data_IF_653675950148
#
_entry.id   IF_653675950148
#
_cell.length_a   1.000
_cell.length_b   1.000
_cell.length_c   1.000
_cell.angle_alpha   90.00
_cell.angle_beta   90.00
_cell.angle_gamma   90.00
#
_symmetry.space_group_name_H-M   'P 1'
#
loop_
_entity.id
_entity.type
_entity.pdbx_description
1 polymer ?
#
# COMPACT_ATOMS: atom_id res chain seq x y z
N UNK A 1 -12.29 4.42 -10.99
CA UNK A 1 -13.25 3.79 -10.16
C UNK A 1 -14.44 3.93 -10.07
N UNK A 2 -15.35 3.01 -9.23
CA UNK A 2 -16.87 2.98 -9.38
C UNK A 2 -16.88 3.78 -7.99
N UNK A 3 -18.09 4.33 -7.98
CA UNK A 3 -18.72 5.40 -6.49
C UNK A 3 -18.02 4.35 -5.30
N UNK A 4 -18.88 3.12 -4.97
CA UNK A 4 -18.46 2.47 -4.04
C UNK A 4 -17.13 2.01 -3.35
N UNK A 5 -16.12 2.45 -4.09
CA UNK A 5 -14.85 2.28 -3.91
C UNK A 5 -14.15 3.84 -3.79
N UNK A 6 -14.40 5.00 -3.93
CA UNK A 6 -14.32 6.04 -4.30
C UNK A 6 -14.49 6.68 -3.07
N UNK A 7 -13.37 6.72 -2.57
CA UNK A 7 -13.81 8.23 -1.30
C UNK A 7 -13.56 9.44 -1.64
N UNK A 8 -14.22 10.03 -0.79
CA UNK A 8 -14.27 11.70 -1.64
C UNK A 8 -13.14 12.44 -1.59
N UNK A 9 -12.36 12.96 -0.65
CA UNK A 9 -10.95 13.50 -0.68
C UNK A 9 -10.03 12.76 -1.45
N UNK A 10 -10.50 11.56 -2.51
CA UNK A 10 -9.11 11.17 -3.52
C UNK A 10 -10.35 11.64 -4.87
N UNK A 11 -11.63 11.19 -4.52
CA UNK A 11 -12.54 11.53 -5.88
C UNK A 11 -12.03 12.75 -6.35
N UNK A 12 -12.60 13.96 -5.52
CA UNK A 12 -12.06 15.36 -5.64
C UNK A 12 -10.61 15.37 -6.71
N UNK A 13 -9.75 14.36 -6.40
CA UNK A 13 -8.47 14.89 -6.81
C UNK A 13 -8.56 14.67 -8.40
N UNK A 14 -9.22 13.27 -9.00
CA UNK A 14 -9.57 12.94 -10.42
C UNK A 14 -11.08 13.42 -10.84
N UNK A 15 -11.57 14.37 -10.61
CA UNK A 15 -12.48 15.37 -11.48
C UNK A 15 -12.47 15.79 -12.74
N UNK A 16 -13.01 15.96 -13.54
CA UNK A 16 -12.28 16.73 -14.43
C UNK A 16 -12.02 18.47 -14.49
N UNK A 17 -13.22 19.14 -13.48
CA UNK A 17 -12.87 20.10 -12.68
C UNK A 17 -11.42 20.13 -12.19
N UNK A 18 -11.04 19.87 -11.58
CA UNK A 18 -9.20 19.72 -11.05
C UNK A 18 -8.54 19.52 -11.88
N UNK A 19 -8.83 18.71 -13.01
CA UNK A 19 -7.73 18.36 -14.15
C UNK A 19 -7.36 19.44 -14.90
N UNK A 20 -8.52 19.97 -15.30
CA UNK A 20 -8.42 21.39 -16.26
C UNK A 20 -8.02 22.57 -15.07
N UNK A 21 -8.65 22.50 -14.15
CA UNK A 21 -7.86 23.33 -13.17
C UNK A 21 -6.23 23.74 -13.29
N UNK A 22 -5.80 22.18 -13.05
CA UNK A 22 -4.37 22.30 -13.27
C UNK A 22 -3.98 22.27 -14.60
N UNK A 23 -4.32 22.33 -15.75
CA UNK A 23 -4.03 22.99 -17.15
C UNK A 23 -4.15 23.95 -16.98
N UNK A 24 -5.03 24.84 -16.65
CA UNK A 24 -5.13 26.56 -16.16
C UNK A 24 -4.29 27.11 -15.50
N UNK A 25 -3.41 26.36 -14.60
CA UNK A 25 -2.86 26.80 -13.65
C UNK A 25 -1.03 26.82 -14.33
N UNK A 26 -0.86 25.75 -15.25
CA UNK A 26 0.36 25.78 -15.98
C UNK A 26 0.45 26.68 -16.85
N UNK A 27 -1.09 27.02 -17.65
CA UNK A 27 -0.97 27.96 -18.74
C UNK A 27 -0.61 29.32 -18.47
N UNK A 28 -1.22 29.51 -16.95
CA UNK A 28 -0.81 30.83 -16.45
C UNK A 28 0.44 31.28 -16.15
N UNK A 29 1.00 30.36 -15.28
CA UNK A 29 2.27 30.03 -14.60
C UNK A 29 3.10 30.10 -15.85
N UNK A 30 3.07 29.55 -17.24
CA UNK A 30 4.16 29.64 -17.87
C UNK A 30 3.93 31.39 -18.91
N UNK A 31 2.74 31.52 -19.06
CA UNK A 31 2.42 32.92 -19.23
C UNK A 31 3.05 34.28 -17.78
N UNK A 32 3.16 34.07 -16.30
CA UNK A 32 3.87 34.88 -15.45
C UNK A 32 5.66 34.38 -15.91
N UNK A 33 6.23 33.22 -16.56
CA UNK A 33 7.41 33.39 -15.76
C UNK A 33 7.91 33.98 -18.37
N UNK A 34 7.20 33.93 -18.52
CA UNK A 34 7.55 34.91 -19.97
C UNK A 34 7.44 36.50 -19.53
N UNK A 35 6.57 36.77 -18.52
CA UNK A 35 6.39 38.52 -18.15
C UNK A 35 7.55 37.94 -17.61
N UNK A 36 8.48 37.80 -16.50
CA UNK A 36 9.55 38.25 -15.96
C UNK A 36 10.59 37.95 -17.01
N UNK A 37 10.88 37.02 -18.04
CA UNK A 37 12.02 37.56 -19.60
C UNK A 37 11.61 38.56 -20.00
N UNK A 38 10.40 39.31 -19.57
CA UNK A 38 9.90 40.44 -20.55
C UNK A 38 9.14 40.32 -22.05
N UNK A 39 9.21 39.09 -22.30
CA UNK A 39 7.99 38.39 -23.51
C UNK A 39 6.62 39.12 -24.11
N UNK A 40 6.26 38.64 -22.59
CA UNK A 40 4.63 39.34 -22.60
C UNK A 40 4.57 40.45 -21.27
N UNK A 41 3.69 41.27 -21.62
CA UNK A 41 2.99 42.62 -21.19
C UNK A 41 2.99 41.68 -19.32
N UNK A 42 3.64 42.73 -18.11
CA UNK A 42 3.07 42.32 -17.04
C UNK A 42 1.37 42.50 -16.76
N UNK A 43 0.93 43.18 -17.69
CA UNK A 43 -0.60 43.55 -17.53
C UNK A 43 -1.54 42.63 -17.67
N UNK A 44 -1.03 42.00 -19.48
CA UNK A 44 -1.51 40.95 -20.01
C UNK A 44 -1.34 40.06 -18.88
N UNK A 45 -0.65 39.62 -18.41
CA UNK A 45 -0.45 38.05 -17.60
C UNK A 45 -1.31 38.85 -16.46
N UNK A 46 -1.42 39.68 -15.86
CA UNK A 46 -2.39 40.45 -14.16
C UNK A 46 -3.82 39.90 -14.95
N UNK A 47 -4.36 40.18 -16.30
CA UNK A 47 -5.64 40.33 -16.54
C UNK A 47 -6.08 38.40 -17.15
N UNK A 48 -4.77 37.65 -17.51
CA UNK A 48 -5.57 36.29 -17.60
C UNK A 48 -5.43 35.87 -16.48
N UNK A 49 -4.76 35.67 -15.63
CA UNK A 49 -4.28 35.38 -13.52
C UNK A 49 -5.97 35.74 -13.72
N UNK A 50 -6.61 37.04 -13.72
CA UNK A 50 -8.05 37.54 -13.12
C UNK A 50 -8.86 36.82 -13.88
N UNK A 51 -9.18 36.71 -15.39
CA UNK A 51 -10.42 36.54 -15.93
C UNK A 51 -10.34 34.86 -16.80
N UNK A 52 -8.63 34.33 -16.96
CA UNK A 52 -9.13 33.16 -17.36
C UNK A 52 -10.15 32.09 -16.36
N UNK A 53 -10.65 31.47 -17.35
CA UNK A 53 -11.75 30.42 -16.70
C UNK A 53 -12.25 29.30 -17.64
N UNK A 54 -12.95 28.62 -17.64
CA UNK A 54 -12.98 27.35 -18.45
C UNK A 54 -14.62 26.67 -17.88
N UNK A 55 -15.13 26.37 -18.94
CA UNK A 55 -16.48 25.39 -18.85
C UNK A 55 -16.48 24.08 -19.55
N UNK A 56 -16.72 23.00 -18.32
CA UNK A 56 -16.39 21.96 -18.72
C UNK A 56 -17.38 21.27 -20.02
N UNK A 57 -18.64 22.02 -19.89
CA UNK A 57 -19.31 21.35 -21.32
C UNK A 57 -19.16 22.03 -22.71
N UNK A 58 -18.62 23.46 -22.39
CA UNK A 58 -18.04 23.79 -23.58
C UNK A 58 -16.74 23.10 -24.23
N UNK A 59 -15.95 22.78 -23.27
CA UNK A 59 -14.78 22.33 -23.56
C UNK A 59 -14.99 21.30 -24.83
N UNK A 60 -15.82 20.44 -23.91
CA UNK A 60 -16.43 18.81 -24.91
C UNK A 60 -17.23 18.97 -25.87
N UNK A 61 -18.12 20.42 -26.66
CA UNK A 61 -18.48 20.87 -26.95
C UNK A 61 -17.23 21.19 -28.25
N UNK A 62 -16.41 21.70 -27.96
CA UNK A 62 -15.41 22.19 -29.32
C UNK A 62 -14.49 20.57 -28.83
N UNK A 63 -14.29 20.21 -28.29
CA UNK A 63 -13.55 18.52 -28.45
C UNK A 63 -14.53 17.68 -29.89
N UNK A 64 -16.01 17.80 -29.43
CA UNK A 64 -16.62 16.84 -30.57
C UNK A 64 -16.37 17.65 -32.14
N UNK A 65 -15.42 18.90 -31.88
CA UNK A 65 -15.48 19.50 -33.44
C UNK A 65 -13.78 19.33 -33.86
N UNK A 66 -13.10 19.54 -32.87
CA UNK A 66 -11.57 19.66 -33.22
C UNK A 66 -10.55 18.61 -33.16
N UNK A 67 -11.69 17.59 -32.40
CA UNK A 67 -11.29 16.64 -32.14
C UNK A 67 -9.46 16.25 -31.25
N UNK A 68 -9.29 16.91 -30.48
CA UNK A 68 -8.43 17.74 -29.49
C UNK A 68 -8.75 18.27 -28.61
N UNK A 69 -8.20 17.27 -27.66
CA UNK A 69 -8.67 17.86 -26.12
C UNK A 69 -8.13 19.39 -25.44
N UNK A 70 -6.77 19.22 -25.80
CA UNK A 70 -6.05 20.46 -25.33
C UNK A 70 -6.30 21.88 -26.47
N UNK A 71 -6.46 21.23 -27.75
CA UNK A 71 -6.71 22.73 -28.31
C UNK A 71 -8.66 23.17 -27.87
N UNK A 72 -9.23 22.30 -27.28
CA UNK A 72 -11.00 22.82 -27.12
C UNK A 72 -11.00 23.25 -26.00
N UNK A 73 -9.38 22.90 -24.80
CA UNK A 73 -9.20 23.75 -23.65
C UNK A 73 -9.08 25.07 -23.92
N UNK A 74 -7.86 25.46 -24.79
CA UNK A 74 -6.98 26.36 -25.35
C UNK A 74 -8.34 26.98 -25.42
N UNK A 75 -9.48 27.13 -26.63
CA UNK A 75 -10.40 27.70 -27.01
C UNK A 75 -11.02 27.97 -25.89
N UNK A 76 -11.66 26.98 -25.09
CA UNK A 76 -13.09 27.38 -24.59
C UNK A 76 -11.85 28.48 -23.35
N UNK A 77 -11.01 28.67 -22.90
CA UNK A 77 -10.33 29.43 -22.01
C UNK A 77 -9.92 30.61 -22.66
N UNK A 78 -10.12 30.90 -24.11
CA UNK A 78 -9.55 32.19 -25.01
C UNK A 78 -11.03 32.71 -25.18
N UNK A 79 -12.04 32.27 -25.21
CA UNK A 79 -13.64 32.51 -25.33
C UNK A 79 -13.74 33.35 -23.64
N UNK A 80 -13.14 33.61 -22.77
CA UNK A 80 -13.52 34.38 -21.46
C UNK A 80 -12.27 35.17 -21.28
N UNK A 81 -11.57 35.25 -22.50
CA UNK A 81 -10.61 36.84 -22.73
C UNK A 81 -10.24 37.77 -22.96
N UNK A 82 -10.25 38.71 -23.24
CA UNK A 82 -9.84 40.06 -24.00
C UNK A 82 -8.69 39.69 -25.03
N UNK A 83 -8.33 40.60 -25.28
CA UNK A 83 -6.91 40.91 -26.00
C UNK A 83 -5.61 39.79 -26.03
N UNK A 84 -5.49 39.50 -24.42
CA UNK A 84 -4.59 38.93 -23.73
C UNK A 84 -4.48 37.82 -24.23
N UNK A 85 -6.11 36.65 -24.75
CA UNK A 85 -5.96 35.32 -25.15
C UNK A 85 -4.81 34.88 -26.48
N UNK A 86 -3.93 36.33 -26.76
CA UNK A 86 -3.10 35.55 -27.89
C UNK A 86 -1.66 34.84 -26.85
N UNK A 87 -1.70 34.99 -25.95
CA UNK A 87 -0.67 34.49 -24.91
C UNK A 87 -0.84 32.73 -24.23
N UNK A 88 -2.18 32.64 -24.52
CA UNK A 88 -2.57 31.24 -24.17
C UNK A 88 -2.03 30.25 -24.69
N UNK A 89 -1.32 29.03 -24.39
CA UNK A 89 -0.24 28.18 -24.99
C UNK A 89 0.80 29.04 -25.63
N UNK A 90 0.76 29.85 -25.59
CA UNK A 90 2.37 30.31 -26.24
C UNK A 90 3.72 29.91 -26.06
N UNK A 91 4.07 29.32 -27.53
CA UNK A 91 5.29 28.45 -27.15
C UNK A 91 5.26 27.05 -26.61
N UNK A 92 4.12 26.58 -26.03
CA UNK A 92 3.77 25.23 -25.42
C UNK A 92 3.39 24.46 -26.49
N UNK A 93 3.64 23.28 -26.12
CA UNK A 93 2.91 22.11 -26.64
C UNK A 93 2.16 21.24 -25.70
N UNK A 94 1.02 20.50 -26.18
CA UNK A 94 0.25 19.81 -25.36
C UNK A 94 0.53 19.05 -24.30
N UNK A 95 1.38 18.31 -24.13
CA UNK A 95 2.24 17.51 -23.22
C UNK A 95 2.98 18.10 -22.07
N UNK A 96 3.31 19.24 -22.74
CA UNK A 96 4.05 20.56 -21.56
C UNK A 96 2.83 20.65 -20.82
N UNK A 97 1.78 20.85 -21.17
CA UNK A 97 0.58 20.99 -19.96
C UNK A 97 0.14 19.83 -19.38
N UNK A 98 -0.34 19.00 -20.35
CA UNK A 98 -1.19 17.80 -19.85
C UNK A 98 -0.10 17.25 -19.18
N UNK A 99 0.82 16.56 -19.41
CA UNK A 99 2.22 15.82 -18.29
C UNK A 99 2.38 16.79 -16.92
N UNK A 100 2.96 17.72 -16.92
CA UNK A 100 3.10 18.53 -15.72
C UNK A 100 1.72 18.85 -14.89
N UNK A 101 0.67 19.27 -15.34
CA UNK A 101 -1.03 19.16 -14.37
C UNK A 101 -0.88 17.66 -14.03
N UNK A 102 -0.71 16.58 -15.16
CA UNK A 102 -0.56 15.20 -14.23
C UNK A 102 0.02 14.81 -13.09
N UNK A 103 1.32 15.28 -13.51
CA UNK A 103 2.47 15.40 -11.92
C UNK A 103 1.92 15.74 -10.94
N UNK A 104 1.06 17.52 -11.44
CA UNK A 104 0.74 18.23 -9.70
C UNK A 104 -0.53 17.38 -9.60
N UNK A 105 -1.35 16.97 -10.27
CA UNK A 105 -2.32 16.23 -9.33
C UNK A 105 -1.91 15.07 -8.97
N UNK A 106 -1.20 14.19 -9.32
CA UNK A 106 -0.46 13.09 -8.84
C UNK A 106 0.30 13.50 -7.31
N UNK A 107 0.60 14.52 -7.04
CA UNK A 107 1.26 15.04 -6.17
C UNK A 107 -0.19 15.86 -4.71
N UNK A 108 -1.06 16.55 -5.52
CA UNK A 108 -2.32 15.94 -4.52
C UNK A 108 -2.38 14.84 -4.11
N UNK A 109 -2.90 13.78 -4.86
CA UNK A 109 -2.96 12.27 -4.58
C UNK A 109 -1.85 11.73 -3.76
N UNK A 110 -0.46 12.27 -3.59
CA UNK A 110 0.84 11.66 -2.68
C UNK A 110 0.48 11.82 -1.43
N UNK A 111 -0.16 13.36 -1.44
CA UNK A 111 -0.42 14.09 0.21
C UNK A 111 -1.43 13.40 0.74
N UNK A 112 -2.77 12.61 0.23
CA UNK A 112 -3.65 12.10 0.52
C UNK A 112 -3.18 10.54 1.50
N UNK A 113 -2.74 9.71 0.15
CA UNK A 113 -1.90 8.22 0.09
C UNK A 113 -0.57 8.28 1.49
N UNK A 114 -0.04 9.62 1.51
CA UNK A 114 1.35 9.38 2.40
C UNK A 114 0.62 10.27 3.74
N UNK A 115 -0.43 10.77 4.21
CA UNK A 115 -1.16 10.46 5.13
C UNK A 115 -2.08 9.23 5.84
N UNK A 116 -2.55 8.41 4.74
CA UNK A 116 -3.24 6.92 4.62
C UNK A 116 -2.47 6.27 5.34
N UNK A 117 -0.79 6.17 4.60
CA UNK A 117 0.24 5.36 5.08
C UNK A 117 0.57 4.95 6.24
N UNK A 118 0.82 6.61 6.73
CA UNK A 118 1.43 6.88 8.34
C UNK A 118 0.12 6.38 9.32
N UNK A 119 -1.58 6.99 9.00
CA UNK A 119 -2.08 6.29 10.06
C UNK A 119 -2.15 5.01 9.89
N UNK A 120 -1.92 4.35 9.04
CA UNK A 120 -2.28 2.92 9.12
C UNK A 120 -1.19 2.22 9.44
N UNK A 121 0.02 2.44 9.73
CA UNK A 121 1.16 2.44 10.21
C UNK A 121 0.95 2.56 11.99
N UNK A 122 0.58 3.85 11.67
CA UNK A 122 0.14 3.56 13.34
C UNK A 122 -0.83 3.16 14.24
N UNK A 123 -2.30 2.35 13.40
CA UNK A 123 -2.54 1.66 13.95
C UNK A 123 -2.24 0.00 13.89
N UNK A 124 -1.36 -0.23 12.85
CA UNK A 124 -0.45 -1.52 13.27
C UNK A 124 0.30 -1.61 14.80
N UNK A 125 0.77 -0.54 14.59
CA UNK A 125 1.78 -0.33 15.80
C UNK A 125 1.32 -0.33 17.23
N UNK A 126 0.26 0.39 17.08
CA UNK A 126 -0.73 0.61 18.35
C UNK A 126 -1.42 -0.84 18.89
N UNK A 127 -1.39 -1.71 17.88
CA UNK A 127 -2.19 -2.90 17.54
C UNK A 127 -1.10 -4.10 18.06
N UNK A 128 0.18 -3.98 17.74
CA UNK A 128 1.24 -4.72 18.08
C UNK A 128 1.35 -4.81 19.38
N UNK A 129 1.72 -3.49 20.35
CA UNK A 129 1.90 -3.42 21.47
C UNK A 129 0.68 -3.93 22.48
N UNK A 130 -0.51 -3.43 21.93
CA UNK A 130 -1.62 -4.17 22.92
C UNK A 130 -1.84 -5.94 22.70
N UNK A 131 -1.32 -6.02 21.53
CA UNK A 131 -0.80 -7.82 21.67
C UNK A 131 0.27 -8.03 21.95
N UNK A 132 1.41 -7.61 22.54
CA UNK A 132 2.33 -7.98 22.75
C UNK A 132 2.69 -9.43 23.18
N UNK A 133 2.01 -9.70 24.59
CA UNK A 133 1.98 -10.89 25.15
C UNK A 133 0.80 -11.98 25.18
N UNK A 134 0.06 -11.35 23.88
CA UNK A 134 -1.08 -12.39 23.54
C UNK A 134 -0.26 -13.22 22.54
N UNK A 135 -0.19 -14.54 23.77
CA UNK A 135 0.38 -15.81 23.47
C UNK A 135 -0.32 -16.78 21.91
N UNK A 136 0.02 -17.10 21.09
CA UNK A 136 -0.99 -17.81 19.90
C UNK A 136 0.28 -19.16 19.64
N UNK A 137 -0.25 -19.72 18.18
CA UNK A 137 0.22 -20.62 17.93
C UNK A 137 0.90 -20.28 16.79
N UNK A 138 2.05 -20.48 16.71
CA UNK A 138 3.21 -20.09 15.54
C UNK A 138 2.69 -21.11 14.21
N UNK A 139 2.54 -21.10 12.87
CA UNK A 139 2.45 -21.78 11.95
C UNK A 139 3.24 -22.02 10.75
N UNK A 140 3.99 -23.30 10.32
CA UNK A 140 4.75 -23.29 9.06
C UNK A 140 4.05 -24.37 8.49
N UNK A 141 3.53 -24.01 7.20
CA UNK A 141 3.09 -24.99 6.44
C UNK A 141 1.62 -25.01 6.72
N UNK A 142 1.02 -24.35 7.25
CA UNK A 142 -0.19 -24.93 8.22
C UNK A 142 -0.55 -25.41 9.09
N UNK A 143 1.13 -26.29 9.64
CA UNK A 143 1.16 -26.89 10.77
C UNK A 143 1.55 -26.22 11.85
N UNK A 144 1.11 -26.72 12.77
CA UNK A 144 1.82 -26.07 14.24
C UNK A 144 3.30 -26.49 14.30
N UNK A 145 4.20 -24.74 14.95
CA UNK A 145 5.53 -24.90 14.72
C UNK A 145 6.17 -24.50 16.59
N UNK A 146 6.26 -23.53 16.68
CA UNK A 146 6.45 -22.85 18.11
C UNK A 146 5.23 -21.77 18.48
N UNK A 147 5.15 -21.25 19.76
CA UNK A 147 4.43 -20.64 20.22
C UNK A 147 5.26 -19.50 19.79
N UNK A 148 4.52 -18.46 19.44
CA UNK A 148 4.66 -17.35 19.40
C UNK A 148 3.41 -16.00 20.26
N UNK A 149 3.41 -14.48 19.52
CA UNK A 149 2.32 -13.85 20.23
C UNK A 149 2.13 -13.38 18.79
N UNK A 150 0.77 -12.65 18.91
CA UNK A 150 -0.16 -11.95 17.95
C UNK A 150 0.38 -10.85 18.03
N UNK A 151 1.12 -9.90 18.78
CA UNK A 151 1.68 -8.85 18.74
C UNK A 151 3.27 -9.14 18.13
N UNK A 152 4.05 -9.98 18.16
CA UNK A 152 5.09 -10.05 17.03
C UNK A 152 4.72 -10.44 15.41
N UNK A 153 3.71 -11.14 15.16
CA UNK A 153 2.85 -10.81 13.88
C UNK A 153 2.63 -9.67 13.24
N UNK A 154 2.14 -8.36 14.03
CA UNK A 154 1.62 -7.02 13.76
C UNK A 154 3.14 -6.33 13.79
N UNK A 155 3.99 -6.83 14.88
CA UNK A 155 5.01 -6.23 14.28
C UNK A 155 6.28 -6.57 12.95
N UNK A 156 5.83 -7.52 12.49
CA UNK A 156 6.48 -7.75 11.33
C UNK A 156 5.52 -6.87 10.51
N UNK A 157 3.98 -6.77 10.32
CA UNK A 157 3.73 -5.75 9.32
C UNK A 157 4.06 -4.36 9.55
N UNK A 158 4.01 -4.00 10.90
CA UNK A 158 4.77 -2.80 11.59
C UNK A 158 5.66 -2.17 10.06
N UNK A 159 6.96 -3.47 10.77
CA UNK A 159 8.17 -3.33 10.25
C UNK A 159 8.09 -3.16 8.26
N UNK A 160 6.96 -4.08 8.20
CA UNK A 160 6.92 -4.02 6.56
C UNK A 160 6.16 -2.75 5.56
N UNK A 161 5.47 -1.86 6.49
CA UNK A 161 4.62 -1.14 5.99
C UNK A 161 5.19 0.29 6.28
N UNK A 162 6.92 0.26 7.16
CA UNK A 162 7.71 1.25 7.20
C UNK A 162 8.13 1.42 5.67
N UNK A 163 8.86 -0.05 5.69
CA UNK A 163 9.71 -0.15 4.48
C UNK A 163 8.85 0.18 2.71
N UNK A 164 7.55 -0.27 3.27
CA UNK A 164 6.73 0.23 1.80
C UNK A 164 6.37 2.05 2.27
N UNK A 165 6.64 2.73 3.32
CA UNK A 165 6.44 3.96 3.46
C UNK A 165 7.49 5.09 2.66
N UNK A 166 8.57 4.07 2.89
CA UNK A 166 10.21 4.48 2.66
C UNK A 166 10.10 4.67 0.76
N UNK A 167 9.44 3.25 0.24
CA UNK A 167 9.50 3.18 -0.96
C UNK A 167 8.62 4.32 -1.77
N UNK A 168 7.39 4.49 -0.92
CA UNK A 168 6.27 5.28 -1.76
C UNK A 168 7.14 6.74 -1.36
N UNK A 169 7.28 7.17 -1.03
CA UNK A 169 8.31 8.72 -0.44
C UNK A 169 9.31 8.36 -1.98
N UNK A 170 9.62 7.81 -2.27
CA UNK A 170 10.65 7.34 -2.96
C UNK A 170 10.01 7.24 -4.76
N UNK A 171 9.08 7.24 -4.86
CA UNK A 171 8.34 6.97 -5.96
C UNK A 171 7.46 7.91 -5.66
N UNK A 172 7.00 9.03 -4.95
CA UNK A 172 6.31 9.96 -4.86
C UNK A 172 7.30 11.17 -5.45
N UNK A 173 8.39 11.48 -5.00
CA UNK A 173 9.16 12.30 -5.46
C UNK A 173 9.96 12.22 -6.75
N UNK A 174 10.20 10.68 -7.31
CA UNK A 174 10.29 10.12 -8.74
C UNK A 174 8.87 10.72 -10.04
N UNK A 175 7.77 10.95 -9.45
CA UNK A 175 6.79 10.86 -10.33
C UNK A 175 6.52 12.76 -10.26
N UNK A 176 7.00 13.28 -9.13
CA UNK A 176 6.63 14.89 -9.01
C UNK A 176 7.78 15.73 -9.70
N UNK A 177 8.07 15.50 -11.10
CA UNK A 177 8.39 16.00 -12.18
C UNK A 177 7.39 16.55 -13.15
N UNK A 178 7.76 18.02 -13.80
CA UNK A 178 7.20 18.88 -14.91
C UNK A 178 8.65 18.79 -15.47
N UNK A 179 7.98 18.86 -17.38
CA UNK A 179 8.56 18.96 -18.29
C UNK A 179 7.47 20.41 -18.89
N UNK A 180 8.15 21.19 -19.59
CA UNK A 180 8.30 22.42 -20.24
C UNK A 180 9.07 22.73 -20.97
N UNK A 181 9.56 21.86 -22.56
CA UNK A 181 10.68 21.24 -23.86
C UNK A 181 10.19 21.68 -24.82
N UNK A 182 8.80 21.66 -24.90
CA UNK A 182 8.29 21.64 -26.24
C UNK A 182 8.09 20.22 -26.99
N UNK A 183 8.20 20.40 -28.15
CA UNK A 183 7.31 19.27 -29.13
C UNK A 183 8.47 18.28 -29.02
N UNK A 184 9.94 17.77 -28.58
CA UNK A 184 10.52 17.38 -28.95
C UNK A 184 11.23 17.09 -27.61
N UNK A 185 11.28 17.92 -26.73
CA UNK A 185 12.49 18.03 -25.75
C UNK A 185 13.63 19.08 -26.25
N UNK A 186 13.78 20.20 -27.35
CA UNK A 186 14.84 20.67 -27.57
C UNK A 186 14.86 22.20 -27.28
N UNK A 187 13.66 22.39 -26.49
CA UNK A 187 13.07 23.91 -25.85
C UNK A 187 13.57 24.83 -27.43
N UNK A 188 12.90 24.61 -28.83
CA UNK A 188 13.37 25.34 -29.57
C UNK A 188 12.27 26.79 -29.58
N UNK A 189 11.03 26.88 -28.92
CA UNK A 189 10.34 27.76 -29.20
C UNK A 189 9.86 28.97 -27.32
N UNK A 190 10.75 27.70 -26.58
CA UNK A 190 10.34 28.37 -25.09
C UNK A 190 12.16 27.95 -24.04
N UNK A 191 12.07 29.59 -23.68
CA UNK A 191 13.21 29.31 -22.98
C UNK A 191 13.13 28.62 -21.26
N UNK A 192 14.45 27.97 -21.11
CA UNK A 192 14.43 26.89 -20.38
C UNK A 192 13.87 27.51 -18.84
N UNK A 193 14.12 28.89 -18.82
CA UNK A 193 13.09 29.35 -17.32
C UNK A 193 11.83 29.46 -17.32
N UNK A 194 11.34 29.32 -18.36
CA UNK A 194 10.30 28.76 -18.07
C UNK A 194 9.67 27.80 -17.07
N UNK A 195 10.38 26.61 -18.03
CA UNK A 195 9.78 25.20 -17.35
C UNK A 195 10.16 25.16 -15.82
N UNK A 196 11.80 25.55 -15.50
CA UNK A 196 12.16 26.10 -13.66
C UNK A 196 10.80 26.74 -13.63
N UNK A 197 10.36 27.73 -13.67
CA UNK A 197 9.54 28.54 -13.17
C UNK A 197 8.04 27.99 -12.45
N UNK A 198 7.55 27.17 -13.51
CA UNK A 198 6.21 26.41 -13.86
C UNK A 198 6.28 25.43 -12.68
N UNK A 199 7.70 24.65 -12.35
CA UNK A 199 7.84 23.58 -11.49
C UNK A 199 7.98 23.93 -10.16
N UNK A 200 8.44 24.97 -9.87
CA UNK A 200 9.26 25.62 -8.80
C UNK A 200 7.83 26.01 -8.65
N UNK A 201 6.82 27.21 -9.03
CA UNK A 201 5.34 27.41 -8.29
C UNK A 201 4.38 26.03 -8.14
N UNK A 202 4.54 25.07 -8.79
CA UNK A 202 3.76 24.05 -8.97
C UNK A 202 4.26 22.78 -7.03
N UNK A 203 5.68 23.06 -7.18
CA UNK A 203 6.68 22.26 -6.25
C UNK A 203 6.48 21.21 -6.92
N UNK A 204 6.85 21.30 -8.04
CA UNK A 204 7.55 20.09 -8.99
C UNK A 204 9.17 20.10 -9.23
N UNK A 205 10.02 19.09 -9.31
CA UNK A 205 10.87 19.19 -9.79
C UNK A 205 11.05 19.39 -11.49
N UNK A 206 11.74 20.21 -12.03
CA UNK A 206 11.73 20.26 -13.72
C UNK A 206 13.01 18.62 -14.24
N UNK A 207 12.25 18.13 -15.13
CA UNK A 207 12.99 17.02 -15.94
C UNK A 207 14.33 17.23 -16.40
N UNK A 208 15.33 16.86 -16.31
CA UNK A 208 16.72 17.15 -16.19
C UNK A 208 16.53 17.71 -18.05
N UNK A 209 16.01 16.23 -18.22
CA UNK A 209 15.91 16.15 -20.26
C UNK A 209 14.23 15.48 -20.07
N UNK A 210 14.03 15.42 -21.10
CA UNK A 210 12.67 15.10 -21.36
C UNK A 210 12.80 14.93 -23.08
N UNK A 211 11.48 14.06 -23.87
CA UNK A 211 11.27 14.16 -25.51
C UNK A 211 10.13 14.79 -25.23
N UNK A 212 9.16 14.81 -25.95
CA UNK A 212 7.65 15.76 -25.70
C UNK A 212 6.96 15.37 -24.21
N UNK A 213 7.45 14.17 -23.96
CA UNK A 213 6.72 13.95 -22.95
C UNK A 213 7.82 13.30 -21.74
N UNK A 214 7.42 13.53 -20.23
CA UNK A 214 7.90 12.89 -19.62
C UNK A 214 8.26 11.07 -19.73
N UNK A 215 8.89 10.42 -19.24
CA UNK A 215 9.42 9.42 -19.44
C UNK A 215 8.71 8.42 -18.48
N UNK A 216 8.54 7.53 -19.09
CA UNK A 216 6.93 6.58 -18.32
C UNK A 216 7.96 5.24 -17.49
N UNK A 217 9.31 5.60 -17.88
CA UNK A 217 9.24 4.47 -16.42
C UNK A 217 9.17 5.01 -15.24
N UNK A 218 8.92 6.39 -14.81
CA UNK A 218 8.65 6.94 -13.75
C UNK A 218 7.39 6.17 -13.19
N UNK A 219 6.35 6.69 -14.06
CA UNK A 219 5.49 5.93 -13.56
C UNK A 219 4.96 4.29 -13.46
N UNK A 220 6.12 3.82 -14.34
CA UNK A 220 6.01 2.42 -13.91
C UNK A 220 6.32 2.28 -12.95
N UNK A 221 7.16 2.94 -11.92
CA UNK A 221 8.12 2.78 -10.93
C UNK A 221 6.84 2.76 -9.77
N UNK A 222 6.39 4.35 -9.88
CA UNK A 222 4.77 4.84 -9.22
C UNK A 222 3.84 3.82 -9.12
N UNK A 223 3.47 3.41 -10.03
CA UNK A 223 2.20 2.08 -10.21
C UNK A 223 2.57 0.79 -9.45
N UNK A 224 4.15 0.47 -9.38
CA UNK A 224 4.94 -0.84 -8.85
C UNK A 224 4.66 -0.68 -7.56
N UNK A 225 5.50 0.26 -6.86
CA UNK A 225 5.05 0.68 -5.91
C UNK A 225 3.66 0.53 -4.91
N UNK A 226 2.65 1.07 -5.60
CA UNK A 226 1.16 1.18 -5.21
C UNK A 226 0.82 -0.36 -5.29
N UNK A 227 1.36 -1.12 -6.30
CA UNK A 227 0.93 -2.85 -6.08
C UNK A 227 1.43 -3.68 -5.18
N UNK A 228 2.86 -2.80 -4.32
CA UNK A 228 3.61 -3.57 -3.53
C UNK A 228 2.74 -3.03 -2.35
N UNK A 229 2.63 -2.06 -2.30
CA UNK A 229 1.52 -1.72 -0.94
C UNK A 229 0.15 -2.77 -0.75
N UNK A 230 -0.22 -2.61 -1.91
CA UNK A 230 -1.55 -2.95 -2.23
C UNK A 230 -1.66 -4.85 -1.50
N UNK A 231 -0.39 -5.43 -2.20
CA UNK A 231 -0.04 -7.16 -1.77
C UNK A 231 0.09 -7.03 -0.41
N UNK A 232 0.87 -6.28 0.14
CA UNK A 232 1.09 -6.02 1.54
C UNK A 232 -0.04 -6.51 2.14
N UNK A 233 -0.97 -5.52 1.61
CA UNK A 233 -2.64 -5.51 2.71
C UNK A 233 -3.09 -6.62 2.45
N UNK A 234 -2.88 -7.39 1.10
CA UNK A 234 -3.31 -8.54 0.61
C UNK A 234 -2.78 -10.04 1.50
N UNK A 235 -1.85 -9.49 1.57
CA UNK A 235 -0.49 -11.12 2.45
C UNK A 235 -1.60 -10.52 3.95
N UNK A 236 -1.57 -9.10 4.69
CA UNK A 236 -2.51 -8.99 5.80
C UNK A 236 -3.80 -9.87 5.83
N UNK A 237 -4.74 -9.44 5.21
CA UNK A 237 -6.13 -9.17 4.78
C UNK A 237 -6.11 -11.51 4.51
N UNK A 238 -5.07 -11.96 3.86
CA UNK A 238 -5.12 -13.16 4.27
C UNK A 238 -5.04 -14.15 5.16
N UNK A 239 -3.84 -13.10 6.14
CA UNK A 239 -3.53 -13.91 7.55
C UNK A 239 -5.01 -13.84 8.27
N UNK A 240 -5.52 -12.69 8.35
CA UNK A 240 -6.91 -12.37 9.03
C UNK A 240 -7.87 -13.50 8.75
N UNK A 241 -8.10 -13.99 7.27
CA UNK A 241 -9.32 -14.79 6.68
C UNK A 241 -8.71 -16.19 7.06
N UNK A 242 -7.20 -16.40 7.42
CA UNK A 242 -6.84 -17.72 8.21
C UNK A 242 -7.24 -17.46 9.44
N UNK A 243 -6.92 -16.83 9.78
CA UNK A 243 -7.72 -16.91 11.70
C UNK A 243 -8.65 -16.81 11.83
N UNK A 244 -9.58 -16.41 10.93
CA UNK A 244 -11.24 -16.58 11.18
C UNK A 244 -11.86 -17.43 10.68
N UNK A 245 -11.14 -18.52 10.50
CA UNK A 245 -11.34 -19.77 9.58
C UNK A 245 -12.27 -20.27 11.53
N UNK A 246 -13.69 -21.51 10.69
CA UNK A 246 -14.20 -22.03 12.25
C UNK A 246 -13.31 -22.82 12.90
N UNK A 247 -12.36 -23.61 12.41
CA UNK A 247 -11.38 -24.53 12.97
C UNK A 247 -10.19 -23.76 13.62
N UNK A 248 -9.87 -22.23 13.07
CA UNK A 248 -8.86 -21.62 14.16
C UNK A 248 -9.76 -20.72 15.15
N UNK A 249 -10.65 -19.94 14.49
CA UNK A 249 -11.35 -18.59 15.09
C UNK A 249 -10.52 -18.02 15.96
N UNK A 250 -8.78 -17.89 16.11
CA UNK A 250 -8.17 -16.63 16.60
C UNK A 250 -8.84 -15.29 16.82
N UNK A 251 -9.20 -14.98 15.60
CA UNK A 251 -9.81 -13.37 15.51
C UNK A 251 -10.80 -13.17 14.39
N UNK A 252 -11.50 -12.41 14.49
CA UNK A 252 -12.73 -12.19 13.97
C UNK A 252 -13.08 -10.61 13.36
N UNK A 253 -13.20 -10.65 11.98
CA UNK A 253 -13.67 -8.98 11.81
C UNK A 253 -15.27 -8.35 12.60
N UNK A 254 -14.87 -7.16 13.29
CA UNK A 254 -15.95 -6.55 14.10
C UNK A 254 -17.18 -6.48 13.23
N UNK A 255 -17.79 -6.95 13.74
CA UNK A 255 -19.49 -7.55 13.39
C UNK A 255 -20.33 -6.21 14.57
N UNK A 256 -20.78 -5.78 13.37
CA UNK A 256 -22.06 -4.63 14.33
C UNK A 256 -22.72 -4.87 14.84
N UNK A 257 -23.84 -4.54 15.24
CA UNK A 257 -24.99 -4.99 15.88
C UNK A 257 -25.98 -4.62 14.57
N UNK A 258 -26.49 -5.37 14.17
CA UNK A 258 -27.77 -5.60 13.31
C UNK A 258 -27.29 -5.70 11.87
N UNK A 259 -25.59 -5.76 11.53
CA UNK A 259 -25.12 -6.04 10.80
C UNK A 259 -25.65 -7.55 9.88
N UNK A 260 -25.40 -8.12 8.93
CA UNK A 260 -25.84 -9.48 8.53
C UNK A 260 -24.62 -10.02 7.69
N UNK A 261 -24.10 -11.13 8.11
CA UNK A 261 -22.86 -11.97 7.98
C UNK A 261 -22.97 -12.37 7.03
N UNK A 262 -24.65 -13.17 6.78
CA UNK A 262 -25.24 -14.17 5.81
C UNK A 262 -25.88 -14.14 4.99
N UNK A 263 -26.70 -14.33 3.92
CA UNK A 263 -28.21 -14.13 3.24
C UNK A 263 -28.83 -15.51 3.89
N UNK A 264 -28.15 -16.30 3.80
CA UNK A 264 -28.77 -17.98 4.30
C UNK A 264 -28.50 -18.20 6.06
N UNK A 265 -27.77 -18.05 6.53
CA UNK A 265 -27.18 -18.44 8.11
C UNK A 265 -27.19 -17.73 9.31
N UNK A 266 -27.87 -16.90 9.39
CA UNK A 266 -27.79 -16.04 10.74
C UNK A 266 -26.53 -15.74 11.48
N UNK A 267 -26.34 -17.21 11.83
CA UNK A 267 -24.61 -17.00 12.90
C UNK A 267 -23.29 -17.01 12.09
N UNK A 268 -23.09 -16.89 10.91
CA UNK A 268 -22.37 -16.95 10.11
C UNK A 268 -21.69 -15.71 9.92
N UNK A 269 -20.54 -15.40 10.68
CA UNK A 269 -19.79 -14.12 10.10
C UNK A 269 -18.45 -14.43 9.24
N UNK A 270 -18.69 -13.59 8.19
CA UNK A 270 -17.24 -14.09 6.75
C UNK A 270 -16.87 -12.58 6.67
N UNK A 271 -15.39 -13.07 6.66
CA UNK A 271 -14.18 -11.97 6.38
C UNK A 271 -14.64 -11.13 5.26
N UNK A 272 -15.53 -10.72 4.99
CA UNK A 272 -16.08 -10.11 3.71
C UNK A 272 -14.94 -8.88 3.73
N UNK A 273 -14.35 -8.04 4.53
CA UNK A 273 -13.59 -6.72 4.27
C UNK A 273 -12.35 -7.94 4.15
N UNK A 274 -11.79 -8.42 4.57
CA UNK A 274 -10.81 -8.81 4.12
C UNK A 274 -9.98 -9.70 2.62
N UNK A 275 -11.39 -10.30 2.60
CA UNK A 275 -11.64 -10.56 1.32
C UNK A 275 -11.67 -9.99 0.24
N UNK A 276 -12.37 -8.39 0.36
CA UNK A 276 -12.59 -7.58 -0.87
C UNK A 276 -11.24 -6.98 -0.71
N UNK A 277 -10.41 -6.59 -0.08
CA UNK A 277 -9.10 -6.08 -0.06
C UNK A 277 -7.97 -7.47 -0.78
N UNK A 278 -8.56 -8.26 -0.65
CA UNK A 278 -7.85 -9.35 -2.09
C UNK A 278 -8.37 -8.72 -3.10
N UNK A 279 -9.62 -8.93 -3.25
CA UNK A 279 -9.63 -8.61 -5.10
C UNK A 279 -9.15 -7.31 -5.03
N UNK A 280 -9.49 -6.26 -4.43
CA UNK A 280 -8.32 -4.79 -4.63
C UNK A 280 -7.34 -4.86 -5.29
N UNK A 281 -6.24 -5.64 -4.65
CA UNK A 281 -4.99 -6.09 -5.01
C UNK A 281 -4.79 -6.38 -6.15
N UNK A 282 -5.86 -7.39 -6.69
CA UNK A 282 -5.96 -7.75 -7.99
C UNK A 282 -5.55 -6.60 -9.35
N UNK A 283 -6.52 -5.82 -8.84
CA UNK A 283 -6.75 -4.75 -9.96
C UNK A 283 -5.63 -3.65 -9.93
N UNK A 284 -4.88 -3.50 -8.60
CA UNK A 284 -4.11 -2.40 -8.99
C UNK A 284 -2.88 -2.98 -9.75
N UNK A 285 -2.29 -4.80 -9.35
CA UNK A 285 -1.14 -5.46 -9.79
C UNK A 285 -1.35 -5.03 -11.81
N UNK A 286 -2.56 -5.16 -11.99
CA UNK A 286 -3.34 -5.59 -13.40
C UNK A 286 -2.93 -3.44 -13.80
N UNK A 287 -3.14 -2.62 -13.13
CA UNK A 287 -3.01 -1.67 -13.27
C UNK A 287 -1.35 -0.89 -13.72
N UNK A 288 -0.66 -2.08 -12.93
CA UNK A 288 0.72 -1.62 -12.55
C UNK A 288 1.58 -2.40 -14.11
N UNK A 289 0.91 -3.31 -14.62
CA UNK A 289 1.07 -4.34 -15.84
C UNK A 289 1.15 -3.54 -16.51
N UNK A 290 -0.10 -2.84 -17.21
CA UNK A 290 -0.49 -2.17 -18.19
C UNK A 290 0.44 -0.53 -17.91
N UNK A 291 0.99 -0.01 -16.84
CA UNK A 291 1.53 0.40 -16.69
C UNK A 291 3.50 0.47 -17.73
N UNK A 292 4.18 -0.45 -17.27
CA UNK A 292 5.12 -1.14 -18.19
C UNK A 292 5.00 -1.33 -19.46
N UNK A 293 3.49 -1.41 -20.02
CA UNK A 293 3.94 -1.73 -21.68
C UNK A 293 3.25 0.10 -21.66
N UNK A 294 3.21 1.15 -21.29
CA UNK A 294 3.05 2.26 -21.50
C UNK A 294 4.75 2.82 -21.50
N UNK A 295 6.07 2.10 -21.25
CA UNK A 295 7.71 2.24 -20.93
C UNK A 295 7.72 2.74 -22.52
N UNK A 296 8.04 1.88 -23.69
CA UNK A 296 8.03 1.84 -25.07
C UNK A 296 7.72 2.61 -25.92
N UNK A 297 7.28 3.88 -25.88
CA UNK A 297 6.82 4.72 -26.47
C UNK A 297 7.35 4.37 -27.86
N UNK A 298 6.93 5.07 -29.03
CA UNK A 298 7.70 5.09 -30.39
C UNK A 298 8.11 6.78 -30.22
N UNK A 299 9.44 6.64 -30.94
CA UNK A 299 10.69 8.03 -31.07
C UNK A 299 10.05 9.02 -29.80
N UNK A 300 10.13 9.98 -29.99
CA UNK A 300 9.97 10.84 -28.97
C UNK A 300 8.47 11.22 -28.16
N UNK A 301 7.97 10.53 -28.85
CA UNK A 301 5.90 10.16 -28.64
C UNK A 301 5.57 9.23 -29.38
N UNK A 302 4.92 8.78 -28.82
CA UNK A 302 3.43 8.01 -29.22
C UNK A 302 2.03 8.42 -28.72
N UNK A 303 0.65 8.28 -28.54
CA UNK A 303 -0.35 8.49 -27.88
C UNK A 303 -0.79 7.26 -27.19
N UNK A 304 -0.39 6.03 -27.15
CA UNK A 304 -0.44 4.68 -26.89
C UNK A 304 -0.60 5.29 -25.25
N UNK A 305 0.21 5.88 -24.37
CA UNK A 305 -0.07 5.83 -22.89
C UNK A 305 -1.21 6.27 -22.77
N UNK A 306 -1.73 7.68 -23.42
CA UNK A 306 -2.76 8.39 -22.96
C UNK A 306 -3.47 7.77 -22.33
N UNK A 307 -4.68 7.19 -23.33
CA UNK A 307 -6.18 6.22 -22.83
C UNK A 307 -5.52 5.34 -22.22
N UNK A 308 -4.63 4.77 -21.54
CA UNK A 308 -4.06 3.41 -20.47
C UNK A 308 -4.28 4.75 -19.22
N UNK A 309 -3.33 5.36 -19.29
CA UNK A 309 -3.17 6.70 -17.89
C UNK A 309 -4.04 7.14 -17.42
N UNK A 310 -5.36 7.27 -18.52
CA UNK A 310 -6.75 7.80 -18.00
C UNK A 310 -7.46 7.24 -16.92
N UNK A 311 -7.38 6.02 -16.72
CA UNK A 311 -7.93 4.91 -16.38
C UNK A 311 -6.83 4.42 -14.76
N UNK A 312 -5.81 4.21 -15.13
CA UNK A 312 -5.43 3.00 -14.41
C UNK A 312 -4.33 3.90 -13.16
N UNK A 313 -3.96 5.39 -13.76
CA UNK A 313 -3.64 6.10 -12.42
C UNK A 313 -4.34 6.52 -11.41
N UNK A 314 -5.53 6.96 -11.94
CA UNK A 314 -7.03 7.44 -10.93
C UNK A 314 -7.29 6.50 -10.06
N UNK A 315 -7.55 5.06 -10.96
CA UNK A 315 -8.41 3.84 -10.34
C UNK A 315 -6.91 3.24 -9.52
N UNK A 316 -5.76 3.05 -9.28
CA UNK A 316 -4.95 2.90 -8.72
C UNK A 316 -4.68 3.77 -7.46
N UNK A 317 -4.66 4.70 -7.61
CA UNK A 317 -4.69 5.58 -6.22
C UNK A 317 -6.03 5.78 -5.37
N UNK A 318 -6.96 5.73 -6.57
CA UNK A 318 -8.41 6.00 -5.77
C UNK A 318 -8.52 4.21 -4.62
N UNK A 319 -8.11 3.24 -5.43
CA UNK A 319 -8.32 1.48 -4.77
C UNK A 319 -7.51 1.67 -3.62
N UNK A 320 -6.47 2.27 -3.83
CA UNK A 320 -5.35 2.43 -2.41
C UNK A 320 -5.79 3.11 -1.38
N UNK A 321 -6.25 4.25 -1.68
CA UNK A 321 -6.42 5.12 -0.63
C UNK A 321 -8.09 4.42 -0.15
N UNK A 322 -8.99 3.58 -0.84
CA UNK A 322 -10.08 3.12 -0.37
C UNK A 322 -9.16 1.95 0.71
N UNK A 323 -8.54 0.93 -0.44
CA UNK A 323 -7.66 -0.30 0.98
C UNK A 323 -7.25 0.30 1.96
N UNK A 324 -5.87 1.36 2.10
CA UNK A 324 -5.32 1.44 3.32
C UNK A 324 -6.73 2.09 4.63
N UNK A 325 -7.42 2.95 4.18
CA UNK A 325 -8.79 3.32 5.24
C UNK A 325 -9.45 2.13 5.78
N UNK A 326 -9.73 1.28 4.72
CA UNK A 326 -11.02 0.44 5.11
C UNK A 326 -10.28 -0.85 5.92
N UNK A 327 -9.06 -1.54 5.44
CA UNK A 327 -8.07 -2.44 6.21
C UNK A 327 -7.75 -1.95 7.18
N UNK A 328 -7.02 -0.59 7.48
CA UNK A 328 -7.07 0.44 8.75
C UNK A 328 -7.78 -0.36 9.50
N UNK A 329 -9.05 0.67 9.35
CA UNK A 329 -10.67 0.32 10.40
C UNK A 329 -10.69 -1.12 10.39
N UNK A 330 -10.38 -2.13 9.98
CA UNK A 330 -10.37 -3.57 10.30
C UNK A 330 -9.71 -3.95 10.92
N UNK A 331 -8.85 -3.86 11.03
CA UNK A 331 -7.21 -4.33 12.05
C UNK A 331 -7.42 -3.36 13.20
N UNK A 332 -7.95 -1.96 13.52
CA UNK A 332 -8.51 -1.01 14.89
C UNK A 332 -9.37 -1.96 15.28
N UNK A 333 -10.30 -2.82 14.62
CA UNK A 333 -11.18 -3.13 15.58
C UNK A 333 -11.81 -4.58 15.43
N UNK A 334 -10.29 -5.29 15.20
CA UNK A 334 -10.02 -6.38 14.78
C UNK A 334 -10.62 -7.04 16.29
N UNK A 335 -11.95 -8.04 16.58
CA UNK A 335 -11.98 -8.65 17.76
C UNK A 335 -10.68 -10.01 17.42
N UNK A 336 -10.13 -10.06 18.99
CA UNK A 336 -9.30 -11.19 19.11
C UNK A 336 -9.58 -12.32 20.31
N UNK A 337 -9.45 -13.24 20.34
CA UNK A 337 -9.78 -14.33 21.29
C UNK A 337 -8.75 -15.34 21.78
N UNK A 338 -7.60 -14.51 22.49
CA UNK A 338 -6.67 -15.06 23.56
C UNK A 338 -6.80 -15.99 23.87
N UNK A 339 -8.34 -16.42 24.15
CA UNK A 339 -8.73 -18.12 25.22
C UNK A 339 -8.28 -18.92 23.99
N UNK A 340 -8.66 -18.58 22.51
CA UNK A 340 -8.76 -19.53 22.05
C UNK A 340 -7.60 -19.90 21.06
N UNK A 341 -6.75 -18.53 21.07
CA UNK A 341 -5.28 -18.68 20.81
C UNK A 341 -4.47 -19.56 21.83
N UNK A 342 -4.86 -19.73 23.15
CA UNK A 342 -4.06 -20.84 23.83
C UNK A 342 -4.80 -22.04 23.44
N UNK A 343 -6.14 -22.03 23.57
CA UNK A 343 -6.49 -23.77 23.69
C UNK A 343 -6.11 -24.45 21.99
N UNK A 344 -5.89 -23.52 21.39
CA UNK A 344 -5.55 -23.98 19.88
C UNK A 344 -4.17 -24.63 20.08
N UNK A 345 -2.70 -24.02 20.92
CA UNK A 345 -1.82 -24.86 21.07
C UNK A 345 -1.98 -25.92 22.03
N UNK A 346 -2.79 -26.13 22.55
CA UNK A 346 -3.05 -27.57 23.39
C UNK A 346 -3.65 -28.84 22.11
N UNK A 347 -4.04 -28.39 20.88
CA UNK A 347 -4.90 -29.46 19.88
C UNK A 347 -3.96 -30.46 19.50
N UNK A 348 -2.45 -30.16 19.33
CA UNK A 348 -1.68 -31.49 19.14
C UNK A 348 -0.93 -31.86 20.21
N UNK A 349 -1.58 -32.21 21.48
CA UNK A 349 -1.80 -32.86 22.59
C UNK A 349 0.31 -32.70 23.05
N UNK A 350 0.65 -31.78 23.37
CA UNK A 350 2.12 -31.21 23.71
C UNK A 350 3.20 -31.31 22.81
N UNK A 351 2.70 -31.53 21.85
CA UNK A 351 3.55 -32.14 20.48
C UNK A 351 4.76 -30.56 20.37
N UNK A 352 3.86 -29.12 20.66
CA UNK A 352 4.96 -28.79 20.09
C UNK A 352 6.35 -28.35 20.98
N UNK A 353 6.26 -28.95 22.03
CA UNK A 353 7.40 -29.20 23.21
C UNK A 353 8.38 -30.39 23.04
N UNK A 354 7.92 -30.95 21.89
CA UNK A 354 8.98 -32.20 21.68
C UNK A 354 10.62 -31.79 21.37
N UNK A 355 10.87 -30.60 20.79
CA UNK A 355 12.57 -30.29 20.50
C UNK A 355 12.81 -29.77 21.62
N UNK A 356 11.79 -29.50 22.26
CA UNK A 356 12.43 -29.22 24.26
C UNK A 356 12.83 -30.05 25.02
N UNK A 357 11.90 -30.85 24.62
CA UNK A 357 12.69 -32.55 25.54
C UNK A 357 14.23 -32.65 24.83
N UNK A 358 13.71 -32.79 23.39
CA UNK A 358 15.37 -33.14 22.77
C UNK A 358 16.12 -32.50 23.23
N UNK A 359 16.57 -31.56 23.40
CA UNK A 359 17.39 -30.52 23.71
C UNK A 359 17.75 -30.55 25.25
N UNK A 360 16.72 -30.61 25.86
CA UNK A 360 16.84 -31.08 27.48
C UNK A 360 17.99 -32.14 27.56
N UNK A 361 17.32 -33.28 26.66
CA UNK A 361 18.11 -34.35 27.11
C UNK A 361 19.79 -34.46 26.38
N UNK A 362 19.79 -33.56 25.31
CA UNK A 362 21.31 -33.51 24.72
C UNK A 362 22.10 -32.84 25.98
N UNK A 363 21.64 -31.50 26.46
CA UNK A 363 22.56 -30.62 27.97
C UNK A 363 22.40 -32.01 29.03
N UNK A 364 22.08 -32.51 28.88
CA UNK A 364 22.13 -33.85 30.05
C UNK A 364 23.41 -35.03 29.17
N UNK A 365 23.59 -34.66 28.28
CA UNK A 365 24.82 -35.60 27.76
C UNK A 365 24.56 -36.46 26.50
N UNK A 366 23.13 -36.60 26.31
CA UNK A 366 22.96 -37.37 24.98
C UNK A 366 23.33 -36.57 23.62
N UNK A 367 23.99 -38.05 22.93
CA UNK A 367 23.74 -37.16 21.48
C UNK A 367 22.74 -36.90 20.46
N UNK A 368 22.63 -36.25 19.21
CA UNK A 368 21.37 -35.65 19.40
C UNK A 368 20.48 -37.02 18.61
N UNK A 369 21.29 -37.67 17.57
CA UNK A 369 20.53 -38.89 17.63
C UNK A 369 20.13 -39.70 18.37
N UNK A 370 20.39 -39.72 19.29
CA UNK A 370 19.94 -40.46 20.86
C UNK A 370 18.79 -40.06 21.30
N UNK A 371 19.00 -38.70 21.38
CA UNK A 371 17.65 -38.01 21.87
C UNK A 371 16.95 -38.28 21.03
N UNK A 372 17.11 -37.77 19.66
CA UNK A 372 16.04 -37.86 18.21
C UNK A 372 15.10 -39.22 18.66
N UNK A 373 15.98 -40.29 18.59
CA UNK A 373 15.63 -41.72 18.63
C UNK A 373 14.71 -41.65 19.94
N UNK A 374 14.85 -41.28 21.03
CA UNK A 374 14.15 -41.74 22.26
C UNK A 374 12.73 -40.38 21.94
N UNK A 375 12.92 -38.91 21.33
CA UNK A 375 11.36 -38.26 21.53
C UNK A 375 10.23 -38.80 20.22
N UNK A 376 10.91 -39.15 19.73
CA UNK A 376 10.32 -39.31 17.87
C UNK A 376 9.36 -40.44 18.30
N UNK A 377 9.34 -41.96 18.69
CA UNK A 377 8.74 -42.68 18.95
C UNK A 377 7.38 -42.26 19.89
N UNK A 378 7.87 -41.43 20.95
CA UNK A 378 6.65 -40.95 21.78
C UNK A 378 5.84 -39.86 21.52
N UNK A 379 6.13 -39.06 20.45
CA UNK A 379 5.68 -38.26 19.66
C UNK A 379 4.58 -38.91 18.91
N UNK A 380 4.86 -39.81 18.35
CA UNK A 380 4.53 -40.21 17.09
C UNK A 380 3.24 -41.33 17.73
N UNK A 381 3.27 -42.03 19.06
CA UNK A 381 2.84 -42.35 19.85
C UNK A 381 1.74 -41.53 20.45
N UNK A 382 1.94 -40.54 21.08
CA UNK A 382 1.23 -39.05 21.28
C UNK A 382 0.11 -39.06 20.70
N UNK A 383 0.54 -39.00 18.88
CA UNK A 383 -0.43 -38.76 18.29
C UNK A 383 -1.52 -39.67 17.60
N UNK A 384 -0.57 -40.79 17.99
CA UNK A 384 -1.91 -42.06 17.26
C UNK A 384 -2.87 -42.35 18.43
N UNK A 385 -2.15 -42.72 19.70
CA UNK A 385 -3.10 -43.09 20.97
C UNK A 385 -3.95 -41.83 21.84
N UNK A 386 -3.70 -40.74 21.06
CA UNK A 386 -4.57 -39.59 21.34
C UNK A 386 -3.99 -39.11 22.56
N UNK A 387 -2.96 -39.13 23.15
CA UNK A 387 -2.56 -38.81 24.71
C UNK A 387 -1.61 -38.10 24.49
N UNK A 388 -1.76 -36.87 25.76
CA UNK A 388 -0.54 -35.93 25.87
C UNK A 388 0.44 -36.39 25.78
N UNK A 389 1.55 -35.24 24.93
CA UNK A 389 2.67 -35.89 24.78
C UNK A 389 3.46 -35.66 26.44
N UNK A 390 3.33 -35.31 27.33
CA UNK A 390 3.92 -34.99 28.21
C UNK A 390 3.84 -36.09 29.19
N UNK A 391 2.52 -37.00 29.38
CA UNK A 391 2.71 -38.22 29.77
C UNK A 391 3.46 -38.81 29.56
N UNK A 392 3.73 -39.68 28.12
CA UNK A 392 4.26 -40.31 28.05
C UNK A 392 5.53 -39.75 28.07
N UNK A 393 6.44 -38.61 27.89
CA UNK A 393 7.78 -38.26 29.12
C UNK A 393 7.51 -38.26 30.27
N UNK A 394 6.62 -37.98 30.87
CA UNK A 394 6.66 -38.44 32.13
C UNK A 394 6.86 -40.23 32.42
N UNK A 395 6.53 -41.01 31.51
CA UNK A 395 5.99 -42.37 32.19
C UNK A 395 7.84 -43.28 31.46
N UNK A 396 8.45 -42.53 30.71
CA UNK A 396 9.53 -43.20 29.95
C UNK A 396 10.92 -43.13 30.84
N UNK A 397 11.11 -44.82 31.14
CA UNK A 397 12.14 -44.70 31.87
C UNK A 397 13.99 -44.16 31.80
N UNK A 398 13.90 -44.29 30.59
CA UNK A 398 15.37 -43.32 29.49
C UNK A 398 15.24 -41.88 30.15
N UNK A 399 14.11 -41.10 29.78
CA UNK A 399 14.00 -39.91 30.18
C UNK A 399 13.80 -39.16 31.87
N UNK A 400 13.10 -40.50 32.68
CA UNK A 400 13.16 -40.17 34.00
C UNK A 400 14.66 -40.44 34.24
N UNK A 401 15.25 -41.51 34.01
CA UNK A 401 16.86 -41.27 34.53
C UNK A 401 17.68 -40.40 34.18
N UNK A 402 17.12 -38.99 33.15
CA UNK A 402 18.16 -37.83 32.73
C UNK A 402 17.59 -36.63 33.52
N UNK A 403 15.86 -36.93 33.50
CA UNK A 403 15.44 -35.50 33.44
C UNK A 403 14.98 -35.45 35.08
N UNK A 404 14.75 -34.36 35.96
CA UNK A 404 13.67 -34.29 36.95
C UNK A 404 12.68 -34.02 36.34
N UNK A 405 11.43 -33.68 37.20
CA UNK A 405 10.11 -33.61 37.40
C UNK A 405 10.01 -31.83 36.77
N UNK A 406 11.42 -30.82 37.39
CA UNK A 406 11.51 -29.62 37.62
C UNK A 406 12.12 -29.50 35.97
N UNK A 407 13.05 -30.23 35.16
CA UNK A 407 13.43 -30.43 34.13
C UNK A 407 12.76 -30.55 33.06
N UNK A 408 12.01 -31.52 33.52
CA UNK A 408 10.60 -32.02 32.40
C UNK A 408 9.65 -30.81 32.51
N UNK A 409 8.84 -30.13 33.55
CA UNK A 409 7.86 -28.80 33.56
C UNK A 409 8.35 -27.80 32.80
N UNK A 410 9.67 -27.30 32.62
CA UNK A 410 10.34 -26.71 31.53
C UNK A 410 10.38 -26.82 30.89
N UNK A 411 10.40 -28.22 30.02
CA UNK A 411 9.94 -28.34 28.70
C UNK A 411 8.44 -27.80 28.17
N UNK A 412 7.84 -27.89 29.16
CA UNK A 412 6.72 -27.70 28.65
C UNK A 412 6.12 -26.15 28.91
N UNK A 413 7.00 -25.41 29.13
CA UNK A 413 6.44 -24.05 29.63
C UNK A 413 6.35 -23.21 28.42
N UNK A 414 5.40 -22.84 28.12
CA UNK A 414 5.83 -21.85 26.69
C UNK A 414 6.30 -20.38 26.89
N UNK A 415 6.27 -20.10 28.16
CA UNK A 415 7.12 -18.86 27.80
C UNK A 415 8.56 -18.93 27.87
N UNK A 416 9.35 -19.84 28.14
CA UNK A 416 10.09 -20.26 26.65
C UNK A 416 10.51 -19.95 25.37
N UNK A 417 9.69 -20.08 24.77
CA UNK A 417 9.73 -19.37 23.25
C UNK A 417 9.55 -17.54 23.51
N UNK A 418 9.24 -17.55 24.32
CA UNK A 418 8.57 -16.03 24.19
C UNK A 418 9.63 -14.89 25.33
N UNK A 419 11.04 -15.83 25.69
CA UNK A 419 11.82 -14.79 26.26
C UNK A 419 12.46 -13.82 25.94
N UNK A 420 12.52 -13.69 24.22
CA UNK A 420 13.31 -12.56 23.51
C UNK A 420 12.30 -11.89 22.48
N UNK A 421 11.01 -11.70 23.19
CA UNK A 421 9.81 -10.85 22.76
C UNK A 421 10.16 -9.64 23.11
N UNK A 422 10.44 -9.11 24.13
CA UNK A 422 10.95 -8.00 24.24
C UNK A 422 11.95 -7.29 23.32
N UNK A 423 12.73 -8.13 23.51
CA UNK A 423 14.25 -8.18 22.46
C UNK A 423 13.89 -7.11 21.17
N UNK A 424 13.16 -8.09 20.42
CA UNK A 424 12.47 -8.19 18.71
C UNK A 424 11.96 -6.30 19.16
N UNK A 425 10.72 -6.38 20.10
CA UNK A 425 10.06 -5.34 20.06
C UNK A 425 10.97 -4.19 20.18
N UNK A 426 12.13 -4.08 21.04
CA UNK A 426 13.02 -2.97 21.47
C UNK A 426 13.65 -2.85 19.76
N UNK A 427 14.28 -3.79 19.24
CA UNK A 427 14.85 -3.11 18.05
C UNK A 427 13.88 -3.06 16.82
N UNK A 428 12.99 -2.97 16.89
CA UNK A 428 11.95 -1.98 16.10
C UNK A 428 10.86 -1.17 16.29
N UNK A 429 11.46 -0.81 17.60
CA UNK A 429 11.27 0.79 17.98
C UNK A 429 9.46 0.93 18.34
N UNK A 430 9.08 -0.52 18.80
CA UNK A 430 8.07 -0.41 19.32
C UNK A 430 7.83 0.02 20.91
N UNK A 431 8.67 -0.57 22.05
CA UNK A 431 8.68 -0.65 23.19
C UNK A 431 10.21 0.42 23.67
N UNK A 432 10.79 1.02 24.41
CA UNK A 432 11.67 1.61 24.91
C UNK A 432 12.87 0.58 25.64
#
# INVERSE_FOLDING_TARGET
>A
MIERYTRPEMGKIWTDENRFQAWLEVEILACEAWAELGDIPKEDVARLRENASFNIDRIKEIEEETRHDVVAFTRAVSETLGEERKWVHYGLTSTDVVDTALSYVLKQANEILLGDLERFIDIIKQKAVEHKDTVMMGRTHGVHAEPTTFGLKLALWYEEMKRNLDRFKDAATGIEFGKISGAVGTYANIDPFVEQYVCEKLGLQAAPVSTQTLQRDRHAHYMSTLALIATSIEKFAVEVRGLQKSETREVEEFFAKGQKGSSAMPHKRNPIGSENMTGMARLIRGYMQTSYENVPLWHERDISHSSAERVILPDATIALNYMLNRFGNIVKNLTVFPENMKRNMDRTLGLIYSQRVLLALIDKGLVREEAYDTVQPLAMQAWEDQVHFRTLVEQDEKIQSLLSASDIDDCFDYRYHLQHVDTIFKRVGLIE
#
